data_IF_819810502447
#
_entry.id   IF_819810502447
#
_cell.length_a   1.000
_cell.length_b   1.000
_cell.length_c   1.000
_cell.angle_alpha   90.00
_cell.angle_beta   90.00
_cell.angle_gamma   90.00
#
_symmetry.space_group_name_H-M   'P 1'
#
loop_
_entity.id
_entity.type
_entity.pdbx_description
1 polymer ?
#
# COMPACT_ATOMS: atom_id res chain seq x y z
N UNK A 1 -1.93 9.76 -3.82
CA UNK A 1 -1.44 10.42 -2.63
C UNK A 1 -0.21 11.16 -2.74
N UNK A 2 0.44 12.30 -1.66
CA UNK A 2 1.38 12.70 -2.20
C UNK A 2 2.93 12.09 -1.55
N UNK A 3 1.98 11.48 -0.04
CA UNK A 3 3.36 11.22 0.99
C UNK A 3 3.60 9.66 0.34
N UNK A 4 2.71 8.55 -0.19
CA UNK A 4 3.16 7.21 -0.59
C UNK A 4 3.81 7.50 -2.03
N UNK A 5 3.75 8.69 -2.97
CA UNK A 5 5.07 8.63 -3.85
C UNK A 5 6.31 8.54 -3.48
N UNK A 6 6.55 9.30 -2.64
CA UNK A 6 8.36 9.64 -1.93
C UNK A 6 8.92 7.99 -1.90
N UNK A 7 7.80 6.97 -1.65
CA UNK A 7 8.27 5.38 -1.26
C UNK A 7 7.73 4.81 -2.84
N UNK A 8 6.85 4.83 -3.60
CA UNK A 8 6.46 4.52 -5.16
C UNK A 8 8.12 4.55 -6.01
N UNK A 9 8.33 6.25 -5.81
CA UNK A 9 9.55 6.41 -6.61
C UNK A 9 10.71 6.19 -6.84
N UNK A 10 10.82 5.27 -5.41
CA UNK A 10 12.04 4.58 -5.09
C UNK A 10 11.78 2.89 -4.59
N UNK A 11 10.61 2.38 -5.48
CA UNK A 11 9.99 0.80 -5.36
C UNK A 11 10.63 0.48 -3.95
N UNK A 12 10.21 1.28 -2.37
CA UNK A 12 10.15 0.85 -1.18
C UNK A 12 9.12 0.84 -0.39
N UNK A 13 8.96 -0.41 0.34
CA UNK A 13 8.16 -0.45 1.15
C UNK A 13 7.79 0.78 2.31
N UNK A 14 6.10 1.01 2.88
CA UNK A 14 5.87 1.96 3.88
C UNK A 14 6.29 1.00 5.13
N UNK A 15 6.47 1.38 5.80
CA UNK A 15 6.44 0.19 7.63
C UNK A 15 5.11 0.55 7.66
N UNK A 16 4.18 -0.17 8.72
CA UNK A 16 3.18 0.61 9.46
C UNK A 16 3.52 0.66 10.85
N UNK A 17 3.37 1.89 11.23
CA UNK A 17 3.63 2.45 12.23
C UNK A 17 2.93 3.17 13.33
N UNK A 18 1.18 3.03 12.71
CA UNK A 18 0.10 3.45 13.68
C UNK A 18 -0.60 2.38 13.68
N UNK A 19 -1.28 2.50 14.91
CA UNK A 19 -2.49 1.65 15.37
C UNK A 19 -3.36 0.95 14.59
N UNK A 20 -3.31 2.15 14.02
CA UNK A 20 -4.68 2.24 12.61
C UNK A 20 -4.68 1.13 11.71
N UNK A 21 -2.68 1.02 11.31
CA UNK A 21 -2.09 0.11 10.14
C UNK A 21 -1.70 -1.39 10.70
N UNK A 22 -0.97 -1.49 11.85
CA UNK A 22 -0.17 -2.56 12.09
C UNK A 22 -1.08 -4.06 12.12
N UNK A 23 -2.19 -3.70 11.87
CA UNK A 23 -3.04 -5.37 11.62
C UNK A 23 -3.19 -5.72 10.50
N UNK A 24 -2.58 -4.67 9.74
CA UNK A 24 -2.45 -5.12 8.05
C UNK A 24 -1.02 -6.01 7.50
N UNK A 25 -0.26 -5.81 8.82
CA UNK A 25 0.94 -6.49 8.63
C UNK A 25 2.38 -5.39 8.64
N UNK A 26 3.71 -5.83 8.81
CA UNK A 26 4.47 -4.97 9.04
C UNK A 26 4.69 -4.03 8.22
N UNK A 27 4.05 -4.08 7.12
CA UNK A 27 4.49 -3.50 5.66
C UNK A 27 3.32 -3.13 4.55
N UNK A 28 3.20 -2.16 4.24
CA UNK A 28 2.11 -2.06 2.84
C UNK A 28 3.37 -2.17 1.47
N UNK A 29 3.66 -3.24 1.11
CA UNK A 29 4.60 -3.90 0.64
C UNK A 29 4.70 -3.65 -1.26
N UNK A 30 6.01 -3.98 -1.97
CA UNK A 30 6.22 -3.28 -3.16
C UNK A 30 5.86 -4.50 -3.97
N UNK A 31 4.83 -4.45 -4.96
CA UNK A 31 4.48 -5.31 -5.87
C UNK A 31 5.90 -5.49 -7.11
N UNK A 32 5.70 -6.42 -8.13
CA UNK A 32 6.80 -6.96 -8.79
C UNK A 32 6.55 -6.14 -9.92
N UNK A 33 7.33 -5.05 -10.23
CA UNK A 33 7.57 -4.01 -11.62
C UNK A 33 7.17 -4.74 -12.55
N UNK A 34 5.76 -3.86 -13.23
CA UNK A 34 5.48 -4.49 -14.83
C UNK A 34 5.02 -2.85 -15.29
N UNK A 35 4.58 -2.85 -17.00
CA UNK A 35 4.70 -1.83 -17.96
C UNK A 35 3.25 -0.80 -16.91
N UNK A 36 2.84 0.12 -17.05
CA UNK A 36 1.65 0.56 -17.04
C UNK A 36 0.45 0.20 -17.85
N UNK A 37 -0.73 0.06 -17.48
CA UNK A 37 -1.29 -0.51 -18.45
C UNK A 37 -1.80 -1.86 -19.01
N UNK A 38 -0.46 -2.65 -18.70
CA UNK A 38 -0.51 -3.80 -18.87
C UNK A 38 -1.31 -5.08 -17.63
N UNK A 39 -1.19 -6.06 -18.77
CA UNK A 39 -1.92 -7.06 -18.19
C UNK A 39 -1.10 -8.10 -16.72
N UNK A 40 0.19 -7.77 -16.90
CA UNK A 40 1.29 -8.11 -15.67
C UNK A 40 1.48 -7.32 -15.05
N UNK A 41 0.93 -5.96 -14.86
CA UNK A 41 0.75 -5.28 -13.86
C UNK A 41 -0.90 -5.08 -13.10
N UNK A 42 -2.01 -5.76 -13.34
CA UNK A 42 -2.34 -6.48 -13.31
C UNK A 42 -2.47 -7.68 -12.59
N UNK A 43 -1.60 -8.86 -13.24
CA UNK A 43 -1.70 -9.67 -12.10
C UNK A 43 -0.22 -9.43 -11.16
N UNK A 44 0.56 -8.73 -11.02
CA UNK A 44 1.35 -8.36 -9.76
C UNK A 44 0.57 -8.07 -8.91
N UNK A 45 -0.28 -6.80 -8.83
CA UNK A 45 -0.96 -6.24 -7.71
C UNK A 45 -2.30 -7.61 -7.88
N UNK A 46 -2.64 -8.66 -8.49
CA UNK A 46 -3.85 -9.50 -8.17
C UNK A 46 -3.08 -10.36 -7.20
N UNK A 47 -1.62 -11.22 -7.84
CA UNK A 47 -0.54 -11.76 -6.82
C UNK A 47 -0.22 -11.46 -5.37
N UNK A 48 -0.34 -9.69 -5.07
CA UNK A 48 -0.12 -9.45 -3.89
C UNK A 48 -1.53 -9.68 -2.41
N UNK A 49 -3.14 -9.29 -3.60
CA UNK A 49 -3.96 -9.85 -2.64
C UNK A 49 -4.06 -11.28 -2.37
N UNK A 50 -3.99 -11.89 -3.17
CA UNK A 50 -4.07 -13.32 -3.25
C UNK A 50 -3.29 -13.72 -2.28
N UNK A 51 -1.94 -13.58 -2.58
CA UNK A 51 -0.66 -14.30 -0.89
C UNK A 51 -1.24 -13.88 0.24
N UNK A 52 -2.43 -12.68 0.43
CA UNK A 52 -2.82 -12.16 1.96
C UNK A 52 -4.23 -12.48 1.59
N UNK A 53 -4.98 -13.17 0.92
CA UNK A 53 -6.30 -13.06 0.98
C UNK A 53 -7.09 -13.58 2.42
N UNK A 54 -6.42 -14.46 2.81
CA UNK A 54 -7.20 -14.08 4.37
C UNK A 54 -7.31 -13.24 5.51
N UNK A 55 -6.23 -12.17 4.99
CA UNK A 55 -6.11 -11.04 5.58
C UNK A 55 -6.76 -9.58 4.51
N UNK A 56 -6.75 -9.93 3.45
CA UNK A 56 -8.02 -8.81 2.76
C UNK A 56 -9.34 -9.30 2.59
N UNK A 57 -9.81 -10.37 3.07
CA UNK A 57 -11.43 -10.37 3.19
C UNK A 57 -11.55 -10.48 4.52
N UNK A 58 -10.53 -9.36 5.54
CA UNK A 58 -11.50 -9.06 6.79
C UNK A 58 -10.72 -7.67 6.78
N UNK A 59 -10.34 -7.03 6.36
CA UNK A 59 -9.78 -5.85 6.11
C UNK A 59 -9.13 -5.45 5.17
N UNK A 60 -8.89 -3.72 4.55
CA UNK A 60 -8.61 -3.43 3.56
C UNK A 60 -7.63 -3.11 3.41
N UNK A 61 -6.19 -3.46 2.17
CA UNK A 61 -5.07 -3.74 2.38
C UNK A 61 -4.78 -2.57 1.30
N UNK A 62 -3.18 -2.63 1.07
CA UNK A 62 -2.59 -1.67 -0.32
C UNK A 62 -0.95 -2.08 -0.05
N UNK A 63 -0.74 -2.10 -1.52
CA UNK A 63 0.45 -2.26 -2.07
C UNK A 63 0.94 -0.97 -2.49
N UNK A 64 1.94 -0.71 -2.85
CA UNK A 64 3.29 0.13 -3.97
C UNK A 64 3.31 -0.53 -4.98
N UNK A 65 2.85 0.32 -6.51
CA UNK A 65 3.66 0.27 -7.71
C UNK A 65 4.39 0.60 -8.00
N UNK A 66 5.88 0.07 -8.03
CA UNK A 66 7.06 0.96 -8.69
C UNK A 66 6.91 1.81 -9.80
N UNK A 67 7.03 3.06 -9.16
CA UNK A 67 7.35 4.48 -9.95
C UNK A 67 5.21 4.84 -10.82
N UNK A 68 4.97 3.97 -10.11
CA UNK A 68 3.40 4.55 -10.07
C UNK A 68 2.75 5.04 -9.42
N UNK A 69 3.02 4.52 -8.03
CA UNK A 69 1.53 4.65 -7.13
C UNK A 69 1.54 3.68 -5.88
N UNK A 70 0.21 3.97 -5.85
CA UNK A 70 -0.62 2.89 -4.88
C UNK A 70 -2.09 2.30 -5.11
N UNK A 71 -1.73 1.05 -4.45
CA UNK A 71 -3.29 -0.09 -4.78
C UNK A 71 -3.99 0.49 -3.51
N UNK A 72 -5.24 0.00 -3.91
CA UNK A 72 -5.47 -0.14 -2.08
C UNK A 72 -6.87 -0.66 -2.18
N UNK A 73 -7.78 -1.83 -1.06
CA UNK A 73 -8.88 -2.54 -1.35
C UNK A 73 -9.58 -2.33 -0.43
N UNK A 74 -10.47 -3.01 -0.43
CA UNK A 74 -11.65 -2.59 0.89
C UNK A 74 -12.92 -2.95 0.73
N UNK A 75 -14.03 -3.52 1.25
CA UNK A 75 -15.04 -4.11 1.08
C UNK A 75 -16.17 -3.33 0.67
N UNK A 76 -15.53 -1.80 0.26
CA UNK A 76 -16.21 -1.21 -0.13
C UNK A 76 -15.82 0.39 -0.36
N UNK A 77 -15.97 0.95 -1.35
CA UNK A 77 -14.75 2.44 -1.63
C UNK A 77 -14.44 3.42 -0.20
N UNK A 78 -15.63 3.38 0.73
CA UNK A 78 -15.36 4.29 2.28
C UNK A 78 -14.13 3.67 2.86
N UNK A 79 -14.33 1.95 2.67
CA UNK A 79 -13.23 1.20 3.40
C UNK A 79 -11.79 1.46 2.96
N UNK A 80 -11.89 1.40 1.74
CA UNK A 80 -10.95 1.77 0.14
C UNK A 80 -10.01 2.67 0.67
N UNK A 81 -10.95 3.98 0.97
CA UNK A 81 -10.66 5.17 0.65
C UNK A 81 -10.22 5.57 2.36
N UNK A 82 -10.90 4.97 3.71
CA UNK A 82 -10.03 4.86 4.24
C UNK A 82 -8.45 4.26 4.54
N UNK A 83 -8.15 3.15 3.87
CA UNK A 83 -7.00 2.25 3.85
C UNK A 83 -6.15 2.98 3.22
N UNK A 84 -6.61 3.77 2.31
CA UNK A 84 -6.04 5.04 1.55
C UNK A 84 -4.96 5.73 2.40
N UNK A 85 -6.13 6.96 2.91
CA UNK A 85 -5.41 7.70 4.17
C UNK A 85 -4.77 7.04 5.09
N UNK A 86 -5.13 5.68 5.71
CA UNK A 86 -4.36 5.15 6.99
C UNK A 86 -2.94 4.93 6.03
N UNK A 87 -2.67 4.15 5.01
CA UNK A 87 -0.93 4.12 4.32
C UNK A 87 -0.55 5.64 4.54
N UNK A 88 -1.17 6.60 3.34
CA UNK A 88 -0.46 7.91 3.31
C UNK A 88 0.17 8.62 4.90
N UNK A 89 -0.84 8.42 5.75
CA UNK A 89 -0.40 9.09 7.13
C UNK A 89 0.63 7.70 7.77
N UNK A 90 1.00 6.72 7.80
CA UNK A 90 2.15 6.05 7.73
C UNK A 90 3.30 6.73 6.96
N UNK A 91 2.84 7.00 5.34
CA UNK A 91 3.99 7.36 4.72
C UNK A 91 4.34 8.77 4.91
N UNK A 92 3.51 9.35 6.00
CA UNK A 92 4.68 10.77 6.33
C UNK A 92 5.05 10.31 7.72
N UNK A 93 4.69 10.12 8.60
CA UNK A 93 5.07 9.36 9.49
C UNK A 93 6.62 8.49 9.38
N UNK A 94 6.89 7.71 8.31
CA UNK A 94 8.24 7.21 8.18
C UNK A 94 8.96 8.55 7.44
N UNK A 95 9.13 9.10 6.53
CA UNK A 95 9.15 10.87 5.98
C UNK A 95 10.13 11.50 7.58
N UNK A 96 9.04 11.56 8.28
CA UNK A 96 9.34 12.85 9.41
C UNK A 96 9.87 12.18 11.21
N UNK A 97 9.85 10.87 10.82
CA UNK A 97 10.60 9.77 12.19
C UNK A 97 11.73 10.52 12.39
N UNK A 98 12.33 11.12 11.32
CA UNK A 98 14.03 11.37 12.02
C UNK A 98 14.04 12.43 12.25
N UNK A 99 12.74 13.56 12.35
CA UNK A 99 12.84 14.96 13.03
C UNK A 99 12.26 15.35 14.00
N UNK A 100 11.90 14.03 15.14
CA UNK A 100 11.70 13.94 16.25
C UNK A 100 12.66 13.95 17.02
#
# INVERSE_FOLDING_TARGET
>A
PQFCMVFASQSKPIKTVTEATIKRGEYFGVIDPAPAYSKELAYSVLKYFEDRRELAEKIGLGCIMPMHGVVVSGDCLMSAFSCLERMETDAICNIFKKFI
#
